data_IF_513237880499
#
_entry.id   IF_513237880499
#
_cell.length_a   1.000
_cell.length_b   1.000
_cell.length_c   1.000
_cell.angle_alpha   90.00
_cell.angle_beta   90.00
_cell.angle_gamma   90.00
#
_symmetry.space_group_name_H-M   'P 1'
#
loop_
_entity.id
_entity.type
_entity.pdbx_description
1 polymer ?
#
# COMPACT_ATOMS: atom_id res chain seq x y z
N UNK A 1 -6.81 22.82 -4.83
CA UNK A 1 -6.32 21.31 -4.54
C UNK A 1 -4.90 21.95 -5.24
N UNK A 2 -3.39 21.70 -5.19
CA UNK A 2 -2.29 21.87 -6.39
C UNK A 2 -2.28 20.28 -7.12
N UNK A 3 -1.48 20.09 -8.07
CA UNK A 3 -1.86 18.83 -9.00
C UNK A 3 -1.22 17.90 -8.08
N UNK A 4 -0.73 17.77 -7.23
CA UNK A 4 0.52 16.88 -6.33
C UNK A 4 -1.06 16.44 -5.15
N UNK A 5 -1.42 16.77 -4.67
CA UNK A 5 -2.91 16.49 -3.87
C UNK A 5 -3.51 15.51 -4.67
N UNK A 6 -4.23 16.01 -5.69
CA UNK A 6 -5.15 15.52 -6.56
C UNK A 6 -4.31 14.26 -6.68
N UNK A 7 -3.10 13.83 -7.39
CA UNK A 7 -2.53 12.52 -7.62
C UNK A 7 -2.65 11.67 -6.29
N UNK A 8 -2.15 12.22 -5.36
CA UNK A 8 -1.87 11.48 -4.44
C UNK A 8 -3.36 11.02 -3.64
N UNK A 9 -4.23 12.18 -3.93
CA UNK A 9 -5.54 11.19 -3.73
C UNK A 9 -6.52 10.18 -4.73
N UNK A 10 -6.14 10.56 -5.74
CA UNK A 10 -6.21 9.69 -6.71
C UNK A 10 -5.97 7.95 -6.69
N UNK A 11 -4.13 7.96 -6.23
CA UNK A 11 -3.59 6.95 -6.13
C UNK A 11 -4.27 6.25 -4.67
N UNK A 12 -4.66 7.26 -4.01
CA UNK A 12 -5.15 6.88 -2.62
C UNK A 12 -6.54 5.99 -2.86
N UNK A 13 -7.53 6.14 -3.73
CA UNK A 13 -8.74 5.80 -4.08
C UNK A 13 -8.43 4.60 -4.90
N UNK A 14 -7.69 4.66 -6.02
CA UNK A 14 -7.45 3.39 -6.75
C UNK A 14 -6.76 2.51 -5.75
N UNK A 15 -6.27 2.92 -4.50
CA UNK A 15 -5.15 1.67 -3.65
C UNK A 15 -6.62 1.21 -2.74
N UNK A 16 -7.22 1.97 -2.22
CA UNK A 16 -8.60 1.23 -1.37
C UNK A 16 -10.01 0.37 -1.99
N UNK A 17 -10.13 0.59 -3.58
CA UNK A 17 -10.51 -0.17 -4.36
C UNK A 17 -9.87 -1.41 -4.31
N UNK A 18 -8.73 -1.73 -4.75
CA UNK A 18 -8.02 -2.93 -4.66
C UNK A 18 -7.60 -3.83 -3.17
N UNK A 19 -7.92 -2.85 -2.40
CA UNK A 19 -8.02 -3.39 -0.89
C UNK A 19 -9.55 -4.25 -0.53
N UNK A 20 -10.00 -3.52 -1.22
CA UNK A 20 -11.75 -4.17 -1.19
C UNK A 20 -11.79 -4.76 -1.77
N UNK A 21 -11.25 -5.38 -3.35
CA UNK A 21 -11.55 -6.05 -4.00
C UNK A 21 -10.85 -7.36 -3.45
N UNK A 22 -9.68 -7.06 -2.95
CA UNK A 22 -8.79 -8.61 -2.18
C UNK A 22 -9.38 -8.85 -1.10
N UNK A 23 -9.89 -7.71 -0.27
CA UNK A 23 -10.80 -8.61 0.87
C UNK A 23 -11.52 -8.91 0.38
N UNK A 24 -12.66 -8.48 -0.48
CA UNK A 24 -14.04 -9.73 -1.01
C UNK A 24 -13.34 -10.90 -1.11
N UNK A 25 -12.13 -11.15 -2.01
CA UNK A 25 -11.97 -12.31 -3.15
C UNK A 25 -11.39 -13.38 -1.42
N UNK A 26 -10.75 -12.58 -0.58
CA UNK A 26 -9.74 -13.69 0.68
C UNK A 26 -11.42 -14.56 1.54
N UNK A 27 -12.53 -13.49 1.47
CA UNK A 27 -13.64 -13.79 2.55
C UNK A 27 -14.62 -14.89 1.03
N UNK A 28 -14.34 -14.93 0.29
CA UNK A 28 -14.68 -15.58 -0.82
C UNK A 28 -14.49 -17.28 -1.29
N UNK A 29 -16.09 -17.93 -0.28
CA UNK A 29 -15.55 -19.09 0.25
C UNK A 29 -15.76 -20.43 -1.65
N UNK A 30 -15.96 -19.70 -2.33
CA UNK A 30 -16.11 -20.32 -3.81
C UNK A 30 -14.87 -20.46 -4.32
N UNK A 31 -13.53 -19.28 -3.74
CA UNK A 31 -12.56 -19.89 -4.17
C UNK A 31 -11.58 -20.77 -3.51
N UNK A 32 -10.36 -21.21 -4.05
CA UNK A 32 -9.54 -22.07 -4.17
C UNK A 32 -8.59 -21.40 -3.03
N UNK A 33 -7.80 -22.25 -1.97
CA UNK A 33 -7.56 -21.85 -0.71
C UNK A 33 -6.20 -20.79 -1.15
N UNK A 34 -5.51 -21.29 -2.44
CA UNK A 34 -4.33 -20.92 -3.00
C UNK A 34 -4.35 -19.40 -3.35
N UNK A 35 -5.56 -19.17 -3.73
CA UNK A 35 -6.35 -17.65 -4.64
C UNK A 35 -7.22 -17.01 -3.41
N UNK A 36 -7.59 -17.29 -2.09
CA UNK A 36 -7.49 -16.70 -1.24
C UNK A 36 -6.46 -16.10 -0.60
N UNK A 37 -5.48 -17.08 -0.40
CA UNK A 37 -4.02 -17.03 0.85
C UNK A 37 -2.92 -15.58 -0.28
N UNK A 38 -3.25 -15.62 -1.91
CA UNK A 38 -2.96 -14.53 -2.11
C UNK A 38 -3.62 -13.24 -2.26
N UNK A 39 -4.92 -13.58 -2.51
CA UNK A 39 -5.53 -12.61 -2.28
C UNK A 39 -5.23 -11.56 -0.78
N UNK A 40 -5.32 -12.63 0.42
CA UNK A 40 -4.49 -12.04 1.66
C UNK A 40 -3.24 -10.76 1.51
N UNK A 41 -2.46 -12.05 0.64
CA UNK A 41 -0.64 -11.44 0.39
C UNK A 41 -1.00 -9.85 -0.10
N UNK A 42 -1.59 -9.94 -1.00
CA UNK A 42 -1.93 -8.10 -1.32
C UNK A 42 -2.45 -7.53 -0.50
N UNK A 43 -3.31 -7.75 0.16
CA UNK A 43 -4.11 -6.87 1.36
C UNK A 43 -2.86 -6.05 2.22
N UNK A 44 -2.11 -6.76 2.48
CA UNK A 44 -0.74 -6.36 3.43
C UNK A 44 -0.07 -5.50 2.60
N UNK A 45 0.36 -5.77 1.41
CA UNK A 45 1.14 -4.58 0.19
C UNK A 45 0.18 -3.53 -0.22
N UNK A 46 -1.22 -3.82 -0.36
CA UNK A 46 -1.99 -2.61 -0.52
C UNK A 46 -2.28 -1.24 0.48
N UNK A 47 -1.96 -2.20 2.12
CA UNK A 47 -1.91 -1.64 2.78
C UNK A 47 -0.51 -0.66 3.05
N UNK A 48 0.29 -1.22 3.07
CA UNK A 48 1.78 -0.83 3.28
C UNK A 48 1.72 0.23 1.86
N UNK A 49 0.73 0.07 1.02
CA UNK A 49 1.02 1.40 0.02
C UNK A 49 0.09 2.84 0.49
N UNK A 50 -1.18 2.25 1.09
CA UNK A 50 -1.58 3.42 1.41
C UNK A 50 -0.87 3.87 2.39
N UNK A 51 -0.15 3.39 3.30
CA UNK A 51 0.07 3.89 4.16
C UNK A 51 1.80 5.05 4.07
N UNK A 52 2.06 4.67 2.70
CA UNK A 52 3.14 5.42 2.19
C UNK A 52 2.66 6.48 1.87
N UNK A 53 1.36 6.61 0.77
CA UNK A 53 0.51 7.86 0.26
C UNK A 53 0.17 8.50 0.93
N UNK A 54 -0.30 8.07 2.62
CA UNK A 54 -0.69 8.98 3.80
C UNK A 54 0.43 9.80 4.33
N UNK A 55 1.83 9.51 4.31
CA UNK A 55 2.96 10.53 4.08
C UNK A 55 3.06 11.60 3.11
N UNK A 56 2.43 11.27 1.91
CA UNK A 56 2.52 12.08 1.01
C UNK A 56 2.29 13.46 1.01
N UNK A 57 3.35 14.55 1.50
CA UNK A 57 2.72 15.78 1.33
C UNK A 57 4.20 16.35 -0.06
N UNK A 58 3.73 17.72 -0.53
CA UNK A 58 4.01 18.26 -1.69
C UNK A 58 5.46 19.32 -1.45
N UNK A 59 5.47 19.49 -0.19
CA UNK A 59 6.59 19.85 0.72
C UNK A 59 7.81 19.12 1.44
N UNK A 60 7.95 17.67 0.85
CA UNK A 60 9.03 16.76 1.23
C UNK A 60 9.94 17.55 1.95
N UNK A 61 10.75 17.23 3.39
CA UNK A 61 12.50 17.35 3.59
C UNK A 61 12.99 16.39 3.00
N UNK A 62 14.09 16.75 2.22
CA UNK A 62 15.07 15.67 2.04
C UNK A 62 15.07 14.60 2.79
N UNK A 63 14.83 14.31 3.98
CA UNK A 63 14.95 13.29 5.10
C UNK A 63 13.95 12.28 4.84
N UNK A 64 12.99 13.18 5.16
CA UNK A 64 11.74 12.36 4.65
C UNK A 64 11.29 11.65 3.11
N UNK A 65 11.70 12.14 2.70
CA UNK A 65 11.78 11.67 1.01
C UNK A 65 12.91 10.77 0.73
N UNK A 66 13.70 10.49 1.28
CA UNK A 66 15.14 9.28 2.28
C UNK A 66 14.08 8.37 2.54
N UNK A 67 13.21 8.62 3.31
CA UNK A 67 12.71 7.43 4.79
C UNK A 67 11.57 6.92 3.61
N UNK A 68 10.66 7.99 2.72
CA UNK A 68 9.74 7.34 2.22
C UNK A 68 10.22 6.51 1.09
N UNK A 69 11.46 6.83 0.14
CA UNK A 69 12.08 6.39 -0.89
C UNK A 69 12.50 4.61 -0.20
N UNK A 70 12.96 4.54 1.20
CA UNK A 70 13.37 3.46 1.63
C UNK A 70 12.05 2.41 2.06
N UNK A 71 11.65 3.07 2.05
CA UNK A 71 9.75 2.67 2.22
C UNK A 71 9.41 1.71 1.30
N UNK A 72 9.21 2.72 0.16
CA UNK A 72 9.34 1.84 -0.94
C UNK A 72 10.00 0.72 -1.77
N UNK A 73 11.12 0.88 -1.56
CA UNK A 73 12.06 0.06 -1.69
C UNK A 73 11.74 -1.26 -1.27
N UNK A 74 11.71 -1.05 0.63
CA UNK A 74 11.14 -2.23 1.31
C UNK A 74 10.21 -3.24 0.94
N UNK A 75 9.11 -2.32 0.32
CA UNK A 75 8.07 -2.98 -0.36
C UNK A 75 8.03 -3.54 -1.31
N UNK A 76 9.11 -3.40 -2.39
CA UNK A 76 9.36 -3.67 -4.08
C UNK A 76 9.95 -4.98 -3.25
N UNK A 77 11.38 -5.11 -2.47
CA UNK A 77 11.92 -6.16 -2.24
C UNK A 77 11.57 -6.90 -1.11
N UNK A 78 10.58 -6.00 -0.18
CA UNK A 78 9.90 -7.45 1.00
C UNK A 78 8.98 -8.24 -0.15
N UNK A 79 8.86 -8.65 -1.13
CA UNK A 79 8.56 -9.98 -1.99
C UNK A 79 8.88 -11.31 -1.34
N UNK A 80 9.91 -11.27 -0.26
CA UNK A 80 10.24 -12.04 0.89
C UNK A 80 9.95 -12.48 1.88
N UNK A 81 8.56 -11.85 2.07
CA UNK A 81 7.53 -12.57 3.26
C UNK A 81 8.35 -11.96 4.51
N UNK A 82 8.22 -10.59 5.06
CA UNK A 82 8.46 -9.79 6.44
C UNK A 82 7.05 -8.59 6.64
N UNK A 83 6.30 -8.60 7.29
CA UNK A 83 5.48 -8.01 7.88
C UNK A 83 5.90 -6.44 7.94
N UNK A 84 5.81 -5.37 6.92
CA UNK A 84 6.11 -3.86 7.05
C UNK A 84 5.65 -3.51 8.17
N UNK A 85 6.36 -2.78 9.72
CA UNK A 85 5.75 -1.98 10.16
C UNK A 85 5.83 -0.71 9.90
N UNK A 86 4.38 -0.31 10.00
CA UNK A 86 3.76 0.88 9.44
C UNK A 86 3.28 1.99 10.55
N UNK A 87 3.66 3.21 10.54
CA UNK A 87 3.55 4.57 11.27
C UNK A 87 4.07 5.63 10.86
N UNK A 88 3.32 6.80 10.63
CA UNK A 88 3.59 8.07 10.71
C UNK A 88 4.90 8.36 11.56
N UNK A 89 5.73 9.33 10.85
CA UNK A 89 6.68 9.48 12.06
C UNK A 89 6.15 10.46 13.42
#
# INVERSE_FOLDING_TARGET
>A
MHIFERHIMSLRSQALAVLAANQARAADQSLGPSDRDAAIFNIDEVQAMLAILDCMTPNLRPNEARQIAARIRALLEGRKGQPLRIGCL
#
